data_IF_299326663943
#
_entry.id   IF_299326663943
#
_cell.length_a   1.000
_cell.length_b   1.000
_cell.length_c   1.000
_cell.angle_alpha   90.00
_cell.angle_beta   90.00
_cell.angle_gamma   90.00
#
_symmetry.space_group_name_H-M   'P 1'
#
loop_
_entity.id
_entity.type
_entity.pdbx_description
1 polymer ?
#
# COMPACT_ATOMS: atom_id res chain seq x y z
N UNK A 1 5.52 24.57 7.53
CA UNK A 1 3.99 23.77 6.79
C UNK A 1 4.14 23.89 5.55
N UNK A 2 4.12 22.93 5.41
CA UNK A 2 4.22 22.31 4.10
C UNK A 2 2.76 22.09 3.04
N UNK A 3 2.70 22.85 2.22
CA UNK A 3 1.27 23.32 1.30
C UNK A 3 0.85 22.50 0.15
N UNK A 4 0.96 21.02 0.60
CA UNK A 4 0.26 20.34 -0.60
C UNK A 4 -1.37 19.41 0.01
N UNK A 5 -2.10 19.93 0.63
CA UNK A 5 -3.43 19.43 0.75
C UNK A 5 -4.49 19.66 -0.52
N UNK A 6 -4.33 18.70 -1.88
CA UNK A 6 -4.99 18.46 -2.58
C UNK A 6 -5.11 16.82 -2.80
N UNK A 7 -5.75 16.76 -2.33
CA UNK A 7 -6.14 15.00 -2.57
C UNK A 7 -7.69 14.89 -3.86
N UNK A 8 -6.96 14.34 -4.66
CA UNK A 8 -7.60 13.94 -6.28
C UNK A 8 -7.29 14.32 -7.22
N UNK A 9 -5.75 13.78 -7.15
CA UNK A 9 -5.23 14.09 -8.96
C UNK A 9 -6.15 12.79 -10.04
N UNK A 10 -7.22 12.86 -10.64
CA UNK A 10 -7.01 11.59 -11.65
C UNK A 10 -6.07 11.67 -12.42
N UNK A 11 -5.38 10.40 -11.49
CA UNK A 11 -3.45 9.97 -11.71
C UNK A 11 -3.34 9.65 -13.02
N UNK A 12 -3.14 10.51 -13.93
CA UNK A 12 -2.72 10.50 -15.44
C UNK A 12 -1.20 9.48 -15.27
N UNK A 13 -1.40 8.05 -15.41
CA UNK A 13 -0.07 7.68 -15.24
C UNK A 13 0.87 6.90 -16.38
N UNK A 14 2.49 7.00 -16.51
CA UNK A 14 2.62 6.46 -17.52
C UNK A 14 2.69 4.49 -17.31
N UNK A 15 2.71 4.05 -18.46
CA UNK A 15 3.08 2.77 -18.42
C UNK A 15 4.53 2.57 -18.64
N UNK A 16 5.02 1.81 -17.71
CA UNK A 16 6.80 1.45 -17.53
C UNK A 16 6.36 -0.04 -17.60
N UNK A 17 7.63 -0.60 -17.91
CA UNK A 17 8.23 -2.08 -16.78
C UNK A 17 9.00 -2.32 -15.94
N UNK A 18 8.59 -2.88 -14.77
CA UNK A 18 9.30 -3.31 -13.47
C UNK A 18 10.64 -2.95 -13.62
N UNK A 19 11.73 -2.96 -14.64
CA UNK A 19 12.87 -1.95 -14.12
C UNK A 19 12.61 -0.43 -14.10
N UNK A 20 11.58 -0.14 -15.22
CA UNK A 20 11.38 1.56 -14.91
C UNK A 20 10.87 2.09 -13.60
N UNK A 21 10.39 1.13 -12.79
CA UNK A 21 9.43 1.58 -11.79
C UNK A 21 10.42 1.40 -10.83
N UNK A 22 11.54 0.29 -10.80
CA UNK A 22 12.77 0.21 -9.58
C UNK A 22 13.68 1.57 -10.06
N UNK A 23 13.90 1.41 -11.16
CA UNK A 23 14.72 3.08 -11.44
C UNK A 23 14.03 4.62 -10.74
N UNK A 24 12.83 4.59 -11.18
CA UNK A 24 12.11 5.93 -10.21
C UNK A 24 12.10 5.46 -8.76
N UNK A 25 11.75 4.87 -8.41
CA UNK A 25 11.63 4.62 -6.79
C UNK A 25 12.72 4.83 -6.22
N UNK A 26 13.77 4.25 -6.42
CA UNK A 26 15.34 4.35 -6.35
C UNK A 26 16.08 5.74 -6.33
N UNK A 27 15.83 6.30 -7.30
CA UNK A 27 15.78 7.77 -7.83
C UNK A 27 15.26 8.61 -6.72
N UNK A 28 14.26 8.71 -6.37
CA UNK A 28 13.21 9.48 -5.95
C UNK A 28 13.65 9.46 -4.17
N UNK A 29 14.19 8.27 -3.21
CA UNK A 29 14.41 8.11 -2.34
C UNK A 29 15.81 8.43 -2.28
N UNK A 30 16.91 8.12 -2.80
CA UNK A 30 18.34 8.73 -3.13
C UNK A 30 18.08 10.38 -3.37
N UNK A 31 17.20 11.14 -4.06
CA UNK A 31 17.15 12.51 -4.06
C UNK A 31 16.11 12.82 -2.72
N UNK A 32 15.85 12.06 -2.05
CA UNK A 32 15.00 12.08 -0.79
C UNK A 32 13.87 13.03 -1.19
N UNK A 33 13.02 12.48 -2.31
CA UNK A 33 11.62 12.81 -2.57
C UNK A 33 10.53 12.14 -2.32
N UNK A 34 9.50 12.69 -1.74
CA UNK A 34 8.45 11.99 -1.16
C UNK A 34 7.45 11.13 -2.53
N UNK A 35 7.87 9.86 -2.37
CA UNK A 35 7.31 8.45 -3.28
C UNK A 35 6.67 7.51 -2.52
N UNK A 36 5.93 6.79 -2.78
CA UNK A 36 4.89 5.66 -2.50
C UNK A 36 4.29 4.73 -3.25
N UNK A 37 3.99 3.49 -3.13
CA UNK A 37 3.04 2.50 -4.26
C UNK A 37 2.10 1.92 -3.55
N UNK A 38 1.77 0.94 -4.72
CA UNK A 38 0.31 0.44 -4.30
C UNK A 38 0.31 -1.27 -5.26
N UNK A 39 0.42 -2.27 -4.55
CA UNK A 39 -0.12 -3.06 -5.69
C UNK A 39 -1.74 -3.59 -5.75
N UNK A 40 -2.29 -3.03 -6.64
CA UNK A 40 -4.19 -2.89 -7.05
C UNK A 40 -3.89 -4.35 -7.35
N UNK A 41 -4.77 -5.04 -6.86
CA UNK A 41 -5.31 -6.79 -7.30
C UNK A 41 -6.23 -6.73 -8.32
N UNK A 42 -6.32 -7.62 -9.37
CA UNK A 42 -7.26 -8.02 -10.32
C UNK A 42 -8.70 -7.28 -10.46
N UNK A 43 -8.53 -7.22 -8.93
CA UNK A 43 -10.68 -7.00 -8.80
C UNK A 43 -10.44 -5.82 -7.88
N UNK A 44 -9.51 -5.33 -7.13
CA UNK A 44 -9.46 -3.66 -6.42
C UNK A 44 -10.00 -2.38 -6.88
N UNK A 45 -11.01 -1.61 -6.29
CA UNK A 45 -12.08 -0.98 -6.10
C UNK A 45 -10.77 0.07 -7.56
N UNK A 46 -9.86 0.49 -6.94
CA UNK A 46 -9.08 1.71 -7.56
C UNK A 46 -8.17 1.17 -8.88
N UNK A 47 -8.51 -0.49 -9.59
CA UNK A 47 -7.58 -0.57 -10.81
C UNK A 47 -7.99 -0.17 -11.70
N UNK A 48 -6.86 0.13 -12.34
CA UNK A 48 -7.37 1.10 -13.96
C UNK A 48 -7.36 -0.15 -14.91
N UNK A 49 -6.49 -1.51 -14.71
CA UNK A 49 -6.78 -2.40 -15.75
C UNK A 49 -7.23 -4.19 -14.82
N UNK A 50 -8.93 -3.81 -14.97
CA UNK A 50 -8.86 -5.28 -14.14
C UNK A 50 -9.11 -6.53 -14.63
N UNK A 51 -8.83 -7.20 -14.21
CA UNK A 51 -8.05 -8.52 -14.36
C UNK A 51 -6.82 -8.77 -14.38
N UNK A 52 -6.35 -7.65 -14.29
CA UNK A 52 -4.00 -7.77 -13.87
C UNK A 52 -4.29 -7.11 -12.76
N UNK A 53 -2.85 -7.67 -12.16
CA UNK A 53 -1.97 -6.67 -10.98
C UNK A 53 -1.87 -5.20 -11.65
N UNK A 54 -1.80 -4.68 -10.95
CA UNK A 54 -1.31 -2.58 -11.23
C UNK A 54 -0.42 -2.55 -10.13
N UNK A 55 0.85 -2.47 -10.64
CA UNK A 55 2.07 -1.96 -9.54
C UNK A 55 1.67 -0.23 -9.71
N UNK A 56 1.42 0.32 -9.22
CA UNK A 56 1.14 2.49 -9.13
C UNK A 56 2.09 2.20 -8.34
N UNK A 57 3.25 3.23 -8.81
CA UNK A 57 4.24 3.95 -7.83
C UNK A 57 4.24 5.57 -8.13
N UNK A 58 3.84 6.06 -7.32
CA UNK A 58 3.48 8.02 -6.76
C UNK A 58 4.53 8.30 -6.62
N UNK A 59 5.22 9.28 -7.34
CA UNK A 59 6.21 10.31 -7.31
C UNK A 59 5.25 11.73 -6.43
N UNK A 60 5.00 11.72 -5.42
CA UNK A 60 4.10 12.41 -5.20
C UNK A 60 5.03 13.98 -5.40
N UNK A 61 6.16 14.25 -5.02
CA UNK A 61 6.87 15.75 -4.81
C UNK A 61 6.85 15.64 -6.59
N UNK A 62 7.72 14.93 -7.61
CA UNK A 62 6.92 14.93 -8.97
C UNK A 62 5.58 15.37 -9.61
N UNK A 63 4.63 15.33 -8.64
CA UNK A 63 3.24 15.22 -9.25
C UNK A 63 2.97 14.23 -10.56
N UNK A 64 3.86 13.13 -10.55
CA UNK A 64 4.05 11.73 -11.65
C UNK A 64 3.48 10.10 -11.13
N UNK A 65 3.10 9.59 -11.43
CA UNK A 65 2.72 8.59 -11.84
C UNK A 65 3.05 7.50 -12.63
N UNK A 66 3.71 6.09 -12.23
CA UNK A 66 3.90 4.90 -12.88
C UNK A 66 3.42 3.88 -13.09
N UNK A 67 3.07 3.07 -13.69
CA UNK A 67 2.39 1.98 -13.62
C UNK A 67 3.16 0.62 -14.24
N UNK A 68 3.22 -0.46 -13.62
CA UNK A 68 3.45 -1.36 -14.59
C UNK A 68 2.67 -2.84 -14.27
N UNK A 69 1.71 -2.86 -15.00
CA UNK A 69 1.22 -4.29 -14.89
C UNK A 69 1.57 -5.78 -15.21
N UNK A 70 1.32 -6.95 -14.36
CA UNK A 70 1.34 -7.82 -14.23
C UNK A 70 0.29 -9.03 -14.03
N UNK A 71 0.55 -10.03 -14.29
CA UNK A 71 -0.48 -11.15 -14.92
C UNK A 71 -0.20 -11.96 -12.51
N UNK A 72 0.61 -12.05 -12.23
CA UNK A 72 0.41 -12.47 -11.39
C UNK A 72 0.78 -11.35 -9.93
N UNK A 73 0.78 -11.47 -8.89
CA UNK A 73 0.58 -10.65 -7.81
C UNK A 73 2.72 -10.44 -8.11
N UNK A 74 2.63 -8.55 -7.96
CA UNK A 74 4.07 -8.49 -8.02
C UNK A 74 5.12 -8.83 -6.83
N UNK A 75 5.45 -9.96 -6.13
CA UNK A 75 5.48 -9.84 -4.72
C UNK A 75 7.29 -9.91 -4.94
N UNK A 76 8.34 -9.89 -5.96
CA UNK A 76 9.10 -10.00 -6.21
C UNK A 76 9.58 -8.16 -5.75
N UNK A 77 9.29 -7.44 -6.85
CA UNK A 77 9.34 -5.51 -7.04
C UNK A 77 8.42 -4.85 -5.62
N UNK A 78 7.74 -5.19 -4.97
CA UNK A 78 6.87 -5.57 -3.90
C UNK A 78 8.13 -5.53 -2.71
N UNK A 79 8.32 -6.84 -2.58
CA UNK A 79 9.34 -6.75 -1.10
C UNK A 79 10.77 -6.13 -1.54
N UNK A 80 11.31 -5.81 -2.86
CA UNK A 80 12.41 -4.59 -3.14
C UNK A 80 12.25 -3.40 -2.58
N UNK A 81 11.10 -2.86 -2.69
CA UNK A 81 10.84 -1.73 -2.58
C UNK A 81 10.33 -1.10 -1.02
N UNK A 82 9.66 -2.28 -0.53
CA UNK A 82 9.39 -1.85 0.88
C UNK A 82 10.29 -1.31 1.55
N UNK A 83 11.52 -1.90 1.98
CA UNK A 83 12.86 -1.82 3.02
C UNK A 83 12.91 -0.27 2.69
N UNK A 84 13.07 0.58 1.59
CA UNK A 84 13.51 1.89 1.00
C UNK A 84 12.18 2.71 1.55
N UNK A 85 10.75 2.03 1.52
CA UNK A 85 10.14 3.14 1.80
C UNK A 85 9.72 2.80 3.41
N UNK A 86 9.47 2.16 4.09
CA UNK A 86 9.42 1.59 5.97
C UNK A 86 10.48 1.48 6.53
N UNK A 87 11.61 1.54 6.01
CA UNK A 87 13.13 1.29 6.77
C UNK A 87 13.28 -0.49 6.35
N UNK A 88 14.27 -0.60 6.64
CA UNK A 88 14.99 -2.16 6.38
C UNK A 88 14.36 -3.57 7.14
N UNK A 89 13.31 -2.93 8.68
CA UNK A 89 13.06 -3.90 9.35
C UNK A 89 11.48 -3.83 8.99
N UNK A 90 10.92 -3.33 8.18
CA UNK A 90 9.60 -3.52 7.25
C UNK A 90 8.68 -4.33 7.80
N UNK A 91 9.67 -5.32 7.28
CA UNK A 91 8.46 -6.97 7.49
C UNK A 91 9.32 -7.45 8.95
N UNK A 92 10.29 -7.26 9.60
CA UNK A 92 10.63 -7.81 10.70
C UNK A 92 9.64 -7.92 11.54
N UNK A 93 10.04 -8.99 12.37
CA UNK A 93 8.44 -9.49 13.37
C UNK A 93 8.87 -8.43 14.78
N UNK A 94 7.94 -7.19 14.55
CA UNK A 94 7.95 -6.08 15.92
C UNK A 94 7.53 -7.19 17.24
N UNK A 95 7.88 -6.84 18.10
CA UNK A 95 7.84 -7.33 19.60
C UNK A 95 6.18 -6.71 20.26
N UNK A 96 5.50 -7.62 20.81
CA UNK A 96 4.40 -7.06 20.96
C UNK A 96 4.37 -5.98 22.10
N UNK A 97 5.00 -4.93 22.35
CA UNK A 97 5.21 -3.65 23.37
C UNK A 97 4.13 -3.11 23.77
N UNK A 98 3.18 -2.93 22.51
CA UNK A 98 1.76 -2.24 23.08
C UNK A 98 0.67 -2.35 22.00
N UNK A 99 -0.42 -2.73 23.10
CA UNK A 99 -1.52 -3.48 22.49
C UNK A 99 -2.07 -2.20 21.14
N UNK A 100 -2.30 -3.02 20.54
CA UNK A 100 -3.34 -2.01 19.34
C UNK A 100 -4.83 -1.81 19.69
N UNK A 101 -5.63 -0.93 19.13
CA UNK A 101 -7.22 -0.98 19.43
C UNK A 101 -7.41 -1.82 19.53
N UNK A 102 -8.82 -2.10 19.60
CA UNK A 102 -9.64 -3.51 19.60
C UNK A 102 -10.38 -3.31 17.84
N UNK A 103 -10.31 -2.19 17.63
CA UNK A 103 -11.20 -2.29 16.06
C UNK A 103 -9.49 -2.71 15.26
N UNK A 104 -8.35 -2.41 15.77
CA UNK A 104 -7.54 -2.67 14.45
C UNK A 104 -7.22 -4.39 15.24
N UNK A 105 -7.38 -4.91 16.10
CA UNK A 105 -7.22 -5.99 16.50
C UNK A 105 -8.23 -6.94 15.88
N UNK A 106 -9.34 -6.55 15.43
CA UNK A 106 -10.59 -6.63 15.06
C UNK A 106 -10.12 -6.69 13.07
N UNK A 107 -9.71 -5.75 12.71
CA UNK A 107 -9.32 -5.61 11.48
C UNK A 107 -8.13 -6.94 10.83
N UNK A 108 -7.81 -7.29 12.21
CA UNK A 108 -6.23 -8.43 12.07
C UNK A 108 -6.99 -9.92 11.90
N UNK A 109 -7.90 -10.04 12.43
CA UNK A 109 -8.57 -11.38 12.50
C UNK A 109 -9.32 -11.67 11.53
N UNK A 110 -10.11 -10.62 10.70
CA UNK A 110 -10.64 -10.76 9.83
C UNK A 110 -9.66 -10.90 8.68
N UNK A 111 -8.30 -10.34 8.50
CA UNK A 111 -7.56 -10.54 7.43
C UNK A 111 -7.12 -11.98 7.45
N UNK A 112 -6.78 -12.59 8.87
CA UNK A 112 -6.14 -13.92 9.72
C UNK A 112 -7.37 -14.74 8.86
N UNK A 113 -8.71 -14.55 8.98
CA UNK A 113 -9.50 -15.88 8.84
C UNK A 113 -9.83 -15.78 7.10
N UNK A 114 -9.93 -14.66 6.23
CA UNK A 114 -9.60 -14.78 4.99
C UNK A 114 -8.74 -15.22 4.61
N UNK A 115 -7.40 -15.19 4.85
CA UNK A 115 -5.90 -15.17 4.59
C UNK A 115 -6.16 -17.18 4.75
N UNK A 116 -6.71 -17.72 5.92
CA UNK A 116 -6.60 -19.12 6.17
C UNK A 116 -7.76 -19.90 5.30
N UNK A 117 -8.27 -19.14 4.76
CA UNK A 117 -9.98 -19.96 3.75
C UNK A 117 -9.61 -19.66 2.67
N UNK A 118 -8.14 -18.87 2.41
CA UNK A 118 -7.69 -18.56 0.93
C UNK A 118 -8.61 -17.78 0.00
N UNK A 119 -9.59 -17.06 0.98
CA UNK A 119 -10.47 -16.01 0.31
C UNK A 119 -9.40 -14.74 -0.14
N UNK A 120 -9.91 -14.48 -1.53
CA UNK A 120 -9.21 -13.30 -1.50
C UNK A 120 -9.27 -12.12 -1.54
N UNK A 121 -8.29 -11.59 -0.88
CA UNK A 121 -7.96 -10.26 -0.39
C UNK A 121 -6.93 -9.52 -0.32
N UNK A 122 -6.76 -7.98 -0.51
CA UNK A 122 -5.38 -7.44 -0.64
C UNK A 122 -5.97 -5.93 0.51
N UNK A 123 -4.75 -5.20 0.50
CA UNK A 123 -4.59 -3.90 1.36
C UNK A 123 -3.84 -2.52 0.77
N UNK A 124 -4.15 -1.39 0.94
CA UNK A 124 -3.52 -0.36 0.73
C UNK A 124 -3.32 0.41 1.68
N UNK A 125 -2.08 0.59 2.13
CA UNK A 125 -1.75 2.25 2.79
C UNK A 125 -1.41 3.34 2.06
N UNK A 126 -2.63 4.37 2.42
CA UNK A 126 -2.83 5.45 1.41
C UNK A 126 -1.98 6.36 2.76
N UNK A 127 -1.10 6.72 2.00
CA UNK A 127 -0.05 8.04 2.49
C UNK A 127 -1.19 9.21 2.52
N UNK A 128 -1.06 10.51 3.56
CA UNK A 128 -1.90 11.43 3.39
C UNK A 128 -2.01 12.18 1.90
N UNK A 129 -0.71 12.66 1.54
CA UNK A 129 -0.29 12.87 -0.19
C UNK A 129 -0.92 11.40 -0.87
N UNK A 130 -1.26 10.92 -0.83
CA UNK A 130 -1.85 9.50 -2.04
C UNK A 130 -3.15 10.44 -3.04
N UNK A 131 -2.66 10.33 -4.09
CA UNK A 131 -3.90 10.51 -5.25
C UNK A 131 -5.19 9.84 -4.86
N UNK A 132 -5.24 8.52 -4.49
CA UNK A 132 -6.07 7.62 -3.89
C UNK A 132 -6.92 8.22 -2.78
N UNK A 133 -6.22 8.68 -1.94
CA UNK A 133 -6.39 9.04 -0.82
C UNK A 133 -7.94 10.01 -0.21
N UNK A 134 -8.66 9.55 0.24
CA UNK A 134 -9.85 10.31 0.27
C UNK A 134 -9.81 11.19 1.65
N UNK A 135 -9.00 10.52 2.78
CA UNK A 135 -9.07 10.72 4.12
C UNK A 135 -8.47 12.09 4.51
N UNK A 136 -8.84 13.43 3.67
CA UNK A 136 -8.39 14.98 3.89
C UNK A 136 -7.15 14.95 5.07
N UNK A 137 -5.78 14.10 4.12
CA UNK A 137 -4.64 14.45 4.72
C UNK A 137 -4.10 13.95 5.91
N UNK A 138 -4.73 12.39 6.16
CA UNK A 138 -4.81 11.41 7.16
C UNK A 138 -4.18 10.37 6.45
N UNK A 139 -3.24 9.55 7.53
CA UNK A 139 -3.14 8.06 6.94
C UNK A 139 -4.53 7.04 6.50
N UNK A 140 -4.47 6.29 5.67
CA UNK A 140 -5.49 5.38 6.06
C UNK A 140 -4.98 3.86 5.38
N UNK A 141 -5.84 3.02 6.15
CA UNK A 141 -5.55 1.78 6.30
C UNK A 141 -6.67 0.94 5.48
N UNK A 142 -7.00 0.88 3.98
CA UNK A 142 -8.49 0.09 3.30
C UNK A 142 -7.66 -1.29 2.74
N UNK A 143 -8.48 -2.67 3.02
CA UNK A 143 -8.90 -3.51 3.05
C UNK A 143 -9.70 -4.09 2.11
N UNK A 144 -9.88 -4.98 0.86
CA UNK A 144 -10.73 -5.54 0.39
C UNK A 144 -10.59 -7.00 0.69
N UNK A 145 -11.81 -7.36 1.10
CA UNK A 145 -11.80 -9.08 1.12
C UNK A 145 -13.03 -9.54 0.03
N UNK A 146 -12.98 -10.44 -0.52
CA UNK A 146 -13.81 -11.11 -1.67
C UNK A 146 -14.98 -11.16 -0.64
N UNK A 147 -15.85 -10.60 -0.99
CA UNK A 147 -17.79 -11.27 -0.66
C UNK A 147 -17.66 -10.22 0.57
N UNK A 148 -17.26 -9.28 1.11
CA UNK A 148 -17.50 -8.56 2.31
C UNK A 148 -16.96 -6.65 1.50
N UNK A 149 -18.13 -5.92 2.64
CA UNK A 149 -17.65 -4.55 2.25
C UNK A 149 -16.42 -4.14 2.66
N UNK A 150 -15.54 -3.02 1.89
CA UNK A 150 -14.67 -2.88 1.99
C UNK A 150 -14.14 -2.11 3.60
N UNK A 151 -13.19 -2.62 4.34
CA UNK A 151 -12.55 -2.03 5.44
C UNK A 151 -11.92 -0.70 5.36
N UNK A 152 -11.99 0.24 5.73
CA UNK A 152 -11.30 1.59 6.09
C UNK A 152 -11.04 1.94 7.55
N UNK A 153 -9.76 2.09 7.59
CA UNK A 153 -9.51 3.02 8.84
C UNK A 153 -8.37 4.28 8.97
N UNK A 154 -8.29 5.54 9.33
CA UNK A 154 -7.67 6.16 9.11
C UNK A 154 -7.29 6.82 10.56
N UNK A 155 -5.93 7.26 10.61
CA UNK A 155 -4.78 7.16 11.44
C UNK A 155 -4.54 8.53 11.41
N UNK A 156 -3.91 9.46 12.12
CA UNK A 156 -3.01 10.70 12.84
C UNK A 156 -1.97 10.26 12.07
N UNK A 157 -1.19 9.53 12.33
CA UNK A 157 0.17 8.57 12.38
C UNK A 157 0.67 7.71 11.21
N UNK A 158 1.60 7.55 10.61
CA UNK A 158 2.02 6.30 10.37
C UNK A 158 1.59 5.08 11.37
N UNK A 159 0.24 3.96 10.93
CA UNK A 159 0.18 2.92 12.13
C UNK A 159 0.70 1.61 11.74
N UNK A 160 2.38 2.01 11.62
CA UNK A 160 3.22 1.43 11.39
C UNK A 160 3.26 -0.18 11.84
N UNK A 161 2.40 -0.51 13.01
CA UNK A 161 2.26 -1.91 14.05
C UNK A 161 1.24 -2.81 13.48
N UNK A 162 0.10 -1.91 13.09
CA UNK A 162 -0.83 -3.13 12.59
C UNK A 162 -0.46 -2.89 11.20
N UNK A 163 0.13 -2.08 9.89
CA UNK A 163 0.74 -2.14 8.75
C UNK A 163 1.31 -3.28 8.85
N UNK A 164 2.44 -3.02 9.75
CA UNK A 164 3.69 -4.54 9.56
C UNK A 164 2.91 -6.36 10.06
N UNK A 165 1.81 -6.10 10.96
CA UNK A 165 0.86 -7.45 11.05
C UNK A 165 0.03 -7.74 9.41
N UNK A 166 -0.63 -6.68 8.71
CA UNK A 166 -1.38 -7.15 7.66
C UNK A 166 -0.77 -7.02 6.74
N UNK A 167 1.01 -6.48 6.13
CA UNK A 167 2.12 -7.34 5.57
C UNK A 167 2.26 -8.00 5.37
N UNK A 168 2.53 -8.69 6.84
CA UNK A 168 3.06 -10.31 6.88
C UNK A 168 2.49 -10.88 6.89
N UNK A 169 1.15 -11.46 7.06
CA UNK A 169 -0.39 -11.95 6.63
C UNK A 169 0.18 -12.03 4.81
N UNK A 170 -0.36 -10.81 4.45
CA UNK A 170 0.21 -10.27 3.18
C UNK A 170 0.73 -11.45 1.90
N UNK A 171 2.76 -11.56 3.00
CA UNK A 171 3.92 -11.61 1.95
C UNK A 171 3.21 -13.53 2.95
N UNK A 172 3.19 -14.25 3.83
CA UNK A 172 2.48 -15.19 4.24
C UNK A 172 3.89 -15.69 5.37
N UNK A 173 4.21 -14.69 5.83
CA UNK A 173 5.30 -14.33 6.63
C UNK A 173 4.73 -14.43 7.74
N UNK A 174 4.28 -15.65 8.54
CA UNK A 174 3.83 -15.91 10.24
C UNK A 174 4.74 -16.16 10.88
#
# INVERSE_FOLDING_TARGET
MCQSCHSGLPLSFEVVDEAGIVAAATAAHASQQAWHFHVLAPRCTFSPKPGAYTFLLELTDAKRALCAFYDDKPTAVNKQLLPLLHGTDALADKPAGVSLSDEDEALLALIEAAAKEGTSWHHHMMFPACGLNSSDGKWRLFVEIDGNEPVTRDYADEPSRVLNRVERIYFGLN
#
